data_IF_761753092011
#
_entry.id   IF_761753092011
#
_cell.length_a   1.000
_cell.length_b   1.000
_cell.length_c   1.000
_cell.angle_alpha   90.00
_cell.angle_beta   90.00
_cell.angle_gamma   90.00
#
_symmetry.space_group_name_H-M   'P 1'
#
loop_
_entity.id
_entity.type
_entity.pdbx_description
1 polymer ?
#
# COMPACT_ATOMS: atom_id res chain seq x y z
N UNK A 1 0.82 -39.03 13.02
CA UNK A 1 1.28 -37.54 12.05
C UNK A 1 0.28 -37.19 12.13
N UNK A 2 -0.11 -35.77 12.42
CA UNK A 2 -0.91 -34.85 12.09
C UNK A 2 -0.68 -34.10 10.40
N UNK A 3 -1.17 -34.00 9.98
CA UNK A 3 -1.04 -33.78 8.24
C UNK A 3 -1.43 -32.25 8.88
N UNK A 4 -0.58 -31.34 9.05
CA UNK A 4 -0.81 -30.00 8.83
C UNK A 4 -1.30 -29.71 7.67
N UNK A 5 -2.24 -29.58 7.04
CA UNK A 5 -2.73 -28.62 5.64
C UNK A 5 -2.39 -27.25 5.87
N UNK A 6 -1.57 -27.30 5.38
CA UNK A 6 -1.29 -25.76 4.69
C UNK A 6 -2.61 -25.04 4.15
N UNK A 7 -2.73 -23.86 5.01
CA UNK A 7 -4.32 -22.93 4.31
C UNK A 7 -3.49 -22.12 3.41
N UNK A 8 -4.10 -22.04 1.74
CA UNK A 8 -3.72 -21.08 1.50
C UNK A 8 -3.98 -19.53 2.05
N UNK A 9 -3.34 -18.65 2.11
CA UNK A 9 -3.43 -17.54 2.65
C UNK A 9 -4.52 -16.22 1.78
N UNK A 10 -4.89 -17.12 0.51
CA UNK A 10 -5.57 -16.21 -0.37
C UNK A 10 -7.30 -17.71 -0.45
N UNK A 11 -7.61 -18.38 0.21
CA UNK A 11 -8.62 -18.94 1.13
C UNK A 11 -9.19 -18.44 2.10
N UNK A 12 -8.38 -17.36 2.72
CA UNK A 12 -9.02 -16.74 3.73
C UNK A 12 -9.76 -15.83 3.45
N UNK A 13 -10.68 -15.64 4.21
CA UNK A 13 -12.21 -14.84 4.36
C UNK A 13 -10.76 -12.97 4.48
N UNK A 14 -11.41 -12.14 3.55
CA UNK A 14 -10.97 -10.85 3.21
C UNK A 14 -10.83 -10.31 4.78
N UNK A 15 -11.67 -10.34 5.55
CA UNK A 15 -11.45 -9.77 7.06
C UNK A 15 -10.65 -10.27 7.92
N UNK A 16 -9.69 -11.50 7.75
CA UNK A 16 -8.99 -12.06 8.01
C UNK A 16 -7.47 -11.66 7.33
N UNK A 17 -7.65 -11.41 6.21
CA UNK A 17 -6.35 -10.88 5.30
C UNK A 17 -6.02 -9.47 5.91
N UNK A 18 -7.48 -9.03 6.22
CA UNK A 18 -7.15 -7.68 6.60
C UNK A 18 -6.92 -7.39 8.37
N UNK A 19 -6.99 -8.31 9.34
CA UNK A 19 -6.12 -8.72 10.36
C UNK A 19 -5.07 -8.76 10.45
N UNK A 20 -4.27 -9.85 9.43
CA UNK A 20 -2.98 -10.35 9.16
C UNK A 20 -2.42 -8.98 8.56
N UNK A 21 -2.90 -8.30 7.85
CA UNK A 21 -2.12 -7.05 7.31
C UNK A 21 -2.15 -6.25 8.23
N UNK A 22 -3.03 -5.67 9.44
CA UNK A 22 -2.30 -5.16 10.54
C UNK A 22 -1.18 -5.03 11.52
N UNK A 23 -0.83 -6.31 10.88
CA UNK A 23 0.70 -6.71 11.89
C UNK A 23 1.59 -6.34 11.42
N UNK A 24 1.40 -6.30 9.80
CA UNK A 24 2.82 -6.10 8.55
C UNK A 24 3.61 -4.44 8.97
N UNK A 25 4.89 -4.87 8.52
CA UNK A 25 5.44 -3.37 8.32
C UNK A 25 5.23 -2.92 7.24
N UNK A 26 5.03 -1.45 6.85
CA UNK A 26 4.76 -0.57 5.83
C UNK A 26 5.76 -1.13 4.46
N UNK A 27 6.66 -1.68 4.97
CA UNK A 27 7.37 -2.50 3.76
C UNK A 27 6.61 -3.49 3.39
N UNK A 28 6.29 -4.64 4.10
CA UNK A 28 6.01 -5.99 3.85
C UNK A 28 4.48 -5.41 3.47
N UNK A 29 4.06 -4.84 3.70
CA UNK A 29 2.79 -4.37 3.65
C UNK A 29 2.52 -4.17 1.76
N UNK A 30 3.55 -3.31 1.34
CA UNK A 30 3.67 -2.63 0.05
C UNK A 30 4.12 -3.95 -0.88
N UNK A 31 4.89 -5.02 0.06
CA UNK A 31 5.80 -6.02 -0.73
C UNK A 31 4.41 -7.13 -1.28
N UNK A 32 3.14 -7.56 -0.44
CA UNK A 32 2.29 -8.07 -0.13
C UNK A 32 1.32 -7.47 -1.25
N UNK A 33 0.84 -6.30 -1.71
CA UNK A 33 0.67 -5.51 -2.64
C UNK A 33 0.43 -6.01 -4.05
N UNK A 34 1.80 -6.10 -4.40
CA UNK A 34 2.36 -6.82 -5.72
C UNK A 34 2.55 -8.20 -5.86
N UNK A 35 2.51 -9.21 -5.20
CA UNK A 35 1.88 -10.38 -4.79
C UNK A 35 1.14 -11.11 -5.89
N UNK A 36 -0.13 -10.74 -5.59
CA UNK A 36 -1.28 -10.89 -6.34
C UNK A 36 -2.21 -10.09 -6.18
N UNK A 37 -3.83 -10.23 -7.36
CA UNK A 37 -4.65 -9.19 -7.82
C UNK A 37 -5.43 -9.12 -6.47
N UNK A 38 -5.87 -10.36 -6.00
CA UNK A 38 -6.69 -10.07 -4.81
C UNK A 38 -5.77 -9.88 -3.50
N UNK A 39 -5.04 -9.69 -3.02
CA UNK A 39 -4.18 -9.22 -2.39
C UNK A 39 -4.67 -7.99 -2.44
N UNK A 40 -3.99 -7.42 -3.79
CA UNK A 40 -3.82 -5.92 -4.13
C UNK A 40 -5.29 -5.28 -3.72
N UNK A 41 -6.34 -6.10 -4.42
CA UNK A 41 -7.71 -5.50 -4.00
C UNK A 41 -8.24 -5.36 -2.41
N UNK A 42 -7.40 -6.62 -1.45
CA UNK A 42 -7.67 -6.43 -0.18
C UNK A 42 -6.83 -5.66 0.56
N UNK A 43 -6.11 -5.16 -0.03
CA UNK A 43 -5.19 -4.58 0.47
C UNK A 43 -5.42 -2.85 0.22
N UNK A 44 -5.85 -2.89 -1.10
CA UNK A 44 -6.50 -1.64 -1.45
C UNK A 44 -7.24 -0.53 -0.64
N UNK A 45 -7.36 -0.60 0.83
CA UNK A 45 -7.88 0.24 1.52
C UNK A 45 -7.44 1.27 2.55
N UNK A 46 -8.36 2.45 2.68
CA UNK A 46 -7.33 3.77 2.96
C UNK A 46 -7.61 3.40 4.33
N UNK A 47 -8.11 2.28 5.24
CA UNK A 47 -7.61 1.96 6.68
C UNK A 47 -6.74 1.99 6.66
N UNK A 48 -5.77 0.76 5.70
CA UNK A 48 -4.44 0.33 6.39
C UNK A 48 -3.51 1.40 6.04
N UNK A 49 -3.40 2.26 4.58
CA UNK A 49 -2.46 3.03 4.03
C UNK A 49 -2.37 4.07 4.50
N UNK A 50 -3.66 5.04 5.83
CA UNK A 50 -3.54 6.42 6.31
C UNK A 50 -2.61 6.02 7.83
N UNK A 51 -2.55 4.71 8.19
CA UNK A 51 -1.75 4.13 9.17
C UNK A 51 -0.69 4.23 9.08
N UNK A 52 0.32 4.20 8.13
CA UNK A 52 1.73 4.45 7.30
C UNK A 52 1.59 5.47 7.08
N UNK A 53 0.51 6.36 6.76
CA UNK A 53 1.17 8.16 6.60
C UNK A 53 1.63 8.62 7.78
N UNK A 54 2.87 9.44 7.86
CA UNK A 54 2.94 10.31 8.91
C UNK A 54 2.41 11.78 8.56
N UNK A 55 2.07 12.21 7.56
CA UNK A 55 1.72 13.49 7.19
C UNK A 55 -0.12 13.34 7.10
N UNK A 56 -0.59 14.41 7.64
CA UNK A 56 -1.93 14.39 7.69
C UNK A 56 -2.43 14.63 5.59
N UNK A 57 -3.57 14.33 5.90
CA UNK A 57 -4.06 14.21 4.27
C UNK A 57 -3.93 15.38 3.14
N UNK A 58 -3.68 17.08 4.06
CA UNK A 58 -3.74 18.46 3.31
C UNK A 58 -2.04 18.42 2.80
N UNK A 59 -1.36 17.90 2.81
CA UNK A 59 0.04 17.96 2.19
C UNK A 59 0.63 16.71 1.16
N UNK A 60 -0.46 16.26 0.99
CA UNK A 60 -0.16 15.68 -0.46
C UNK A 60 -1.72 15.95 -1.31
N UNK A 61 -2.77 16.19 -0.77
CA UNK A 61 -3.71 17.42 -1.77
C UNK A 61 -2.93 18.84 -2.27
N UNK A 62 -2.14 18.75 -1.84
CA UNK A 62 -1.28 20.18 -2.86
C UNK A 62 -0.81 19.49 -4.12
N UNK A 63 -0.88 20.58 -4.86
CA UNK A 63 -0.88 20.38 -5.87
C UNK A 63 0.34 19.85 -6.68
N UNK A 64 -0.05 19.27 -8.31
CA UNK A 64 1.18 18.99 -8.88
C UNK A 64 2.01 17.98 -8.87
N UNK A 65 1.64 16.90 -8.71
CA UNK A 65 2.68 15.80 -8.79
C UNK A 65 2.08 14.85 -8.77
N UNK A 66 1.74 14.54 -10.19
CA UNK A 66 0.75 13.48 -11.17
C UNK A 66 2.01 12.06 -10.91
N UNK A 67 2.43 11.40 -9.74
CA UNK A 67 3.11 10.28 -9.88
C UNK A 67 2.37 9.25 -10.87
N UNK A 68 2.62 9.13 -11.97
CA UNK A 68 1.93 7.75 -12.42
C UNK A 68 0.84 7.75 -13.15
N UNK A 69 0.43 9.26 -13.12
CA UNK A 69 -1.14 9.40 -13.76
C UNK A 69 -0.80 9.80 -15.26
N UNK A 70 -0.05 9.63 -16.09
CA UNK A 70 0.53 8.92 -17.42
C UNK A 70 -0.22 7.63 -17.72
N UNK A 71 -1.49 7.49 -18.29
CA UNK A 71 -2.25 6.67 -18.81
C UNK A 71 -2.08 5.08 -18.28
N UNK A 72 -1.72 5.30 -16.77
CA UNK A 72 -2.03 3.52 -16.03
C UNK A 72 -3.13 3.42 -14.75
N UNK A 73 -4.35 3.11 -15.91
CA UNK A 73 -5.61 2.26 -15.36
C UNK A 73 -5.35 2.10 -14.25
N UNK A 74 -4.51 0.98 -14.10
CA UNK A 74 -4.29 0.17 -12.21
C UNK A 74 -4.48 1.21 -11.73
N UNK A 75 -3.41 2.06 -11.53
CA UNK A 75 -2.99 3.08 -10.59
C UNK A 75 -4.41 3.93 -10.28
N UNK A 76 -5.24 4.26 -10.84
CA UNK A 76 -6.52 5.23 -10.81
C UNK A 76 -7.40 4.18 -9.91
N UNK A 77 -7.00 3.26 -9.63
CA UNK A 77 -7.46 2.30 -8.75
C UNK A 77 -7.41 2.15 -7.55
N UNK A 78 -6.45 2.50 -7.32
CA UNK A 78 -5.64 2.59 -6.13
C UNK A 78 -6.01 3.37 -5.46
N UNK A 79 -6.54 3.59 -3.80
CA UNK A 79 -7.07 3.64 -3.07
C UNK A 79 -5.84 5.40 -3.05
N UNK A 80 -7.05 6.83 -2.02
CA UNK A 80 -6.00 7.83 -1.92
C UNK A 80 -5.07 8.24 -0.75
N UNK A 81 -5.13 7.06 0.02
CA UNK A 81 -3.80 6.91 0.89
C UNK A 81 -2.89 5.81 0.57
N UNK A 82 -3.04 5.25 -0.42
CA UNK A 82 -1.67 4.14 -0.66
C UNK A 82 -1.34 5.43 -1.91
N UNK A 83 -1.29 6.17 -2.69
CA UNK A 83 -0.71 6.95 -3.34
C UNK A 83 -0.09 7.72 -2.17
N UNK A 84 -0.80 8.52 -1.54
CA UNK A 84 -0.44 9.68 -0.11
C UNK A 84 1.39 8.54 0.03
N UNK A 85 1.10 7.00 0.76
CA UNK A 85 2.37 6.96 0.95
C UNK A 85 3.44 6.70 0.18
N UNK A 86 2.76 5.99 -1.11
CA UNK A 86 3.93 5.88 -2.49
C UNK A 86 4.59 7.25 -2.28
N UNK A 87 3.82 8.48 -2.60
CA UNK A 87 4.52 10.01 -2.18
C UNK A 87 5.31 10.51 -1.31
N UNK A 88 5.19 9.38 -0.28
CA UNK A 88 5.73 10.06 0.77
C UNK A 88 7.11 9.40 1.08
N UNK A 89 6.64 8.02 0.74
CA UNK A 89 8.31 6.75 0.54
C UNK A 89 9.27 7.29 -0.19
N UNK A 90 8.92 8.07 -1.57
CA UNK A 90 9.57 8.95 -2.79
C UNK A 90 10.09 10.03 -2.32
N UNK A 91 9.73 10.77 -1.63
CA UNK A 91 10.18 12.32 -1.21
C UNK A 91 11.18 11.55 -0.64
N UNK A 92 10.92 10.47 0.82
CA UNK A 92 11.62 10.19 2.02
C UNK A 92 13.16 9.36 1.20
N UNK A 93 12.80 8.79 0.20
CA UNK A 93 14.13 8.10 -0.27
C UNK A 93 14.85 9.27 -1.08
N UNK A 94 14.27 10.14 -1.99
CA UNK A 94 14.80 11.22 -2.95
C UNK A 94 15.82 12.24 -1.61
N UNK A 95 15.24 12.53 -0.46
CA UNK A 95 15.93 13.38 0.16
C UNK A 95 17.10 12.33 1.20
N UNK A 96 16.90 11.29 1.99
CA UNK A 96 18.00 10.83 2.21
C UNK A 96 18.94 10.20 1.22
N UNK A 97 18.22 10.85 -0.11
CA UNK A 97 20.21 10.31 -1.18
C UNK A 97 20.57 11.76 -1.31
N UNK A 98 19.75 12.91 -1.11
CA UNK A 98 20.20 14.47 -1.47
C UNK A 98 19.47 14.79 -2.88
N UNK A 99 18.09 14.00 -3.16
CA UNK A 99 18.04 14.51 -4.26
C UNK A 99 16.37 15.30 -4.09
N UNK A 100 16.65 16.61 -4.52
CA UNK A 100 15.62 17.38 -4.09
C UNK A 100 14.70 18.15 -5.36
N UNK A 101 14.75 17.03 -6.59
CA UNK A 101 13.59 16.75 -7.48
C UNK A 101 12.28 16.94 -7.23
#
# INVERSE_FOLDING_TARGET
MESTVAVSIQDLPPEIIEIIATYLGSDDLHSCFSVFRDWERNLNSNKFWRKLCVYPEKYFKTAGCTLGSRGNKDYEEVCFWKKSYDRQKLLWENWSKGRFT
#
